data_IF_523624068174
#
_entry.id   IF_523624068174
#
_cell.length_a   1.000
_cell.length_b   1.000
_cell.length_c   1.000
_cell.angle_alpha   90.00
_cell.angle_beta   90.00
_cell.angle_gamma   90.00
#
_symmetry.space_group_name_H-M   'P 1'
#
loop_
_entity.id
_entity.type
_entity.pdbx_description
1 polymer ?
#
# COMPACT_ATOMS: atom_id res chain seq x y z
N UNK A 1 0.69 -5.97 -17.40
CA UNK A 1 0.11 -4.97 -17.67
C UNK A 1 0.54 -3.75 -16.98
N UNK A 2 0.63 -2.30 -17.58
CA UNK A 2 1.50 -1.22 -17.08
C UNK A 2 0.76 -0.81 -16.21
N UNK A 3 0.95 -0.09 -15.04
CA UNK A 3 0.53 0.66 -14.20
C UNK A 3 1.12 2.10 -13.80
N UNK A 4 0.62 3.17 -13.44
CA UNK A 4 1.19 4.51 -13.04
C UNK A 4 0.79 4.90 -12.06
N UNK A 5 1.57 5.61 -11.17
CA UNK A 5 1.46 6.91 -10.22
C UNK A 5 2.71 7.86 -10.54
N UNK A 6 2.44 8.93 -9.25
CA UNK A 6 3.16 10.11 -9.31
C UNK A 6 4.78 9.43 -8.49
N UNK A 7 5.89 10.16 -9.19
CA UNK A 7 6.69 9.89 -8.72
C UNK A 7 7.12 10.12 -6.69
N UNK A 8 8.21 9.91 -6.44
CA UNK A 8 8.92 10.16 -5.11
C UNK A 8 7.73 9.15 -4.39
N UNK A 9 7.99 7.94 -4.42
CA UNK A 9 6.93 7.35 -4.06
C UNK A 9 7.61 6.89 -2.38
N UNK A 10 6.05 6.67 -2.13
CA UNK A 10 6.05 6.54 -0.58
C UNK A 10 4.91 5.86 0.42
N UNK A 11 4.35 4.99 1.64
CA UNK A 11 3.64 3.61 2.13
C UNK A 11 2.63 3.35 0.69
N UNK A 12 1.93 3.77 0.35
CA UNK A 12 0.58 3.51 -0.75
C UNK A 12 0.96 2.65 -1.97
N UNK A 13 2.09 4.17 -2.49
CA UNK A 13 3.09 3.99 -3.79
C UNK A 13 3.70 3.24 -4.02
N UNK A 14 4.22 2.27 -2.95
CA UNK A 14 5.32 1.39 -2.64
C UNK A 14 4.35 -0.24 -2.39
N UNK A 15 3.20 0.02 -1.68
CA UNK A 15 2.29 -1.25 -0.86
C UNK A 15 1.57 -1.15 -2.10
N UNK A 16 1.16 -0.65 -2.83
CA UNK A 16 0.42 -1.12 -3.61
C UNK A 16 0.70 -1.91 -4.99
N UNK A 17 2.19 -1.20 -5.63
CA UNK A 17 3.15 -2.18 -6.71
C UNK A 17 3.20 -3.71 -6.14
N UNK A 18 3.50 -3.61 -4.76
CA UNK A 18 3.44 -5.38 -4.43
C UNK A 18 2.54 -5.92 -3.60
N UNK A 19 1.19 -5.41 -3.37
CA UNK A 19 -0.09 -5.96 -3.45
C UNK A 19 -0.19 -6.52 -5.07
N UNK A 20 -0.08 -5.52 -6.04
CA UNK A 20 -0.11 -5.83 -7.39
C UNK A 20 0.56 -7.28 -7.83
N UNK A 21 1.89 -6.85 -7.81
CA UNK A 21 2.67 -7.91 -8.17
C UNK A 21 2.75 -8.90 -7.63
N UNK A 22 1.94 -9.24 -6.34
CA UNK A 22 1.82 -10.81 -5.81
C UNK A 22 0.71 -11.32 -6.08
N UNK A 23 -0.52 -10.34 -6.14
CA UNK A 23 -1.98 -11.22 -6.25
C UNK A 23 -2.22 -10.40 -7.35
N UNK A 24 -2.62 -9.46 -8.32
CA UNK A 24 -2.98 -9.27 -8.89
C UNK A 24 -2.21 -9.67 -10.47
N UNK A 25 -1.23 -9.20 -10.61
CA UNK A 25 -0.37 -9.09 -11.89
C UNK A 25 0.98 -9.42 -11.90
N UNK A 26 1.53 -10.69 -11.46
CA UNK A 26 2.80 -10.96 -11.59
C UNK A 26 4.03 -10.16 -12.04
N UNK A 27 3.41 -10.04 -13.75
CA UNK A 27 4.42 -9.62 -14.76
C UNK A 27 3.76 -7.50 -14.51
N UNK A 28 3.57 -7.07 -13.89
CA UNK A 28 3.34 -5.64 -13.67
C UNK A 28 4.66 -5.00 -13.95
N UNK A 29 4.36 -3.81 -14.66
CA UNK A 29 5.14 -2.79 -14.70
C UNK A 29 4.30 -1.82 -14.20
N UNK A 30 5.61 -0.86 -13.51
CA UNK A 30 5.28 0.17 -12.97
C UNK A 30 5.76 1.82 -13.34
N UNK A 31 5.41 2.83 -13.74
CA UNK A 31 5.35 3.90 -14.51
C UNK A 31 5.08 4.77 -13.15
N UNK A 32 6.48 5.40 -13.22
CA UNK A 32 6.45 6.70 -11.82
C UNK A 32 6.56 8.12 -12.60
N UNK A 33 6.13 9.12 -12.63
CA UNK A 33 6.13 10.53 -13.70
C UNK A 33 5.30 11.38 -12.76
N UNK A 34 6.06 13.32 -12.89
CA UNK A 34 5.18 13.94 -12.24
C UNK A 34 4.31 13.92 -12.18
N UNK A 35 3.48 14.13 -11.36
CA UNK A 35 1.94 14.48 -10.59
C UNK A 35 1.13 15.10 -11.99
N UNK A 36 1.66 16.21 -12.41
CA UNK A 36 0.90 16.66 -13.89
C UNK A 36 0.97 16.22 -15.02
N UNK A 37 1.91 14.77 -15.23
CA UNK A 37 1.86 14.23 -16.24
C UNK A 37 1.14 12.55 -16.49
N UNK A 38 0.51 12.61 -15.17
CA UNK A 38 0.29 10.92 -14.90
C UNK A 38 -1.04 10.75 -15.54
N UNK A 39 -2.19 11.76 -16.19
CA UNK A 39 -3.19 11.17 -16.91
C UNK A 39 -2.78 11.38 -18.25
N UNK A 40 -1.97 12.22 -19.09
CA UNK A 40 -1.12 12.18 -20.27
C UNK A 40 -0.71 10.81 -20.60
N UNK A 41 0.31 10.43 -19.66
CA UNK A 41 0.83 9.22 -19.63
C UNK A 41 0.26 7.67 -19.55
N UNK A 42 -0.38 8.19 -18.81
CA UNK A 42 -1.19 6.90 -18.36
C UNK A 42 -2.92 6.73 -19.59
N UNK A 43 -2.84 7.76 -20.43
CA UNK A 43 -3.11 7.58 -21.42
C UNK A 43 -2.69 6.67 -23.29
N UNK A 44 -1.28 7.64 -23.22
CA UNK A 44 -0.45 7.04 -24.33
C UNK A 44 0.28 5.38 -24.14
N UNK A 45 0.19 4.70 -22.81
CA UNK A 45 0.93 4.01 -22.44
C UNK A 45 0.35 2.73 -22.65
N UNK A 46 -1.07 3.43 -22.43
CA UNK A 46 -2.47 2.19 -21.72
C UNK A 46 -1.87 2.01 -20.64
N UNK A 47 -1.66 2.59 -19.69
CA UNK A 47 -1.52 2.08 -17.83
C UNK A 47 -2.62 2.46 -17.20
N UNK A 48 -3.05 1.48 -16.17
CA UNK A 48 -4.01 1.91 -15.28
C UNK A 48 -3.31 2.91 -14.05
N UNK A 49 -3.73 3.87 -13.98
CA UNK A 49 -3.40 4.61 -13.05
C UNK A 49 -3.82 4.19 -11.48
N UNK A 50 -3.16 4.50 -10.38
CA UNK A 50 -3.57 4.21 -9.11
C UNK A 50 -2.58 5.31 -7.88
N UNK A 51 -3.39 5.48 -6.82
CA UNK A 51 -3.09 6.90 -6.09
C UNK A 51 -2.82 8.11 -6.53
N UNK A 52 -4.10 8.03 -7.42
CA UNK A 52 -4.24 9.94 -7.65
C UNK A 52 -5.44 9.97 -7.18
N UNK A 53 -5.40 11.61 -7.54
CA UNK A 53 -7.09 12.28 -7.17
C UNK A 53 -7.75 11.75 -8.24
N UNK A 54 -9.08 11.22 -7.77
CA UNK A 54 -10.26 10.89 -8.85
C UNK A 54 -10.23 9.87 -9.31
N UNK A 55 -9.09 9.40 -9.66
CA UNK A 55 -8.96 7.64 -9.92
C UNK A 55 -9.91 6.64 -9.38
N UNK A 56 -10.28 5.76 -9.66
CA UNK A 56 -10.68 4.84 -9.23
C UNK A 56 -10.12 3.89 -8.26
N UNK A 57 -8.93 3.77 -8.12
CA UNK A 57 -7.84 3.07 -7.54
C UNK A 57 -7.09 4.29 -6.68
N UNK A 58 -7.75 5.60 -6.19
CA UNK A 58 -7.55 6.57 -5.73
C UNK A 58 -7.86 6.37 -4.22
N UNK A 59 -7.32 7.62 -3.74
CA UNK A 59 -8.51 7.60 -2.11
C UNK A 59 -9.88 7.74 -2.59
N UNK A 60 -10.38 7.56 -1.28
CA UNK A 60 -11.74 7.60 -1.19
C UNK A 60 -12.39 7.24 -0.03
N UNK A 61 -12.49 8.83 0.54
CA UNK A 61 -12.77 9.18 2.28
C UNK A 61 -11.82 9.05 2.62
N UNK A 62 -12.21 8.18 3.78
CA UNK A 62 -11.03 7.60 4.99
C UNK A 62 -9.93 6.24 4.15
N UNK A 63 -10.53 5.42 3.31
CA UNK A 63 -9.86 4.60 2.20
C UNK A 63 -8.66 4.94 1.86
N UNK A 64 -7.53 4.44 1.70
CA UNK A 64 -6.61 4.65 0.66
C UNK A 64 -6.44 3.60 -0.74
N UNK A 65 -5.46 3.89 -1.45
CA UNK A 65 -5.21 3.17 -2.93
C UNK A 65 -5.25 1.84 -2.69
N UNK A 66 -4.34 1.38 -1.90
CA UNK A 66 -4.15 -0.39 -1.03
C UNK A 66 -5.92 -0.46 -0.80
N UNK A 67 -6.75 -0.23 0.00
CA UNK A 67 -8.02 -0.80 0.03
C UNK A 67 -8.59 -1.13 -1.15
N UNK A 68 -8.74 0.30 -1.96
CA UNK A 68 -9.47 0.13 -3.11
C UNK A 68 -8.68 -0.90 -4.26
N UNK A 69 -7.69 -1.08 -4.18
CA UNK A 69 -7.34 -2.41 -4.80
C UNK A 69 -7.83 -4.06 -4.15
N UNK A 70 -7.36 -3.72 -2.92
CA UNK A 70 -8.01 -5.31 -2.45
C UNK A 70 -9.39 -5.59 -2.49
N UNK A 71 -10.38 -4.18 -2.54
CA UNK A 71 -11.42 -4.58 -2.93
C UNK A 71 -11.82 -4.80 -4.49
N UNK A 72 -11.60 -4.18 -5.31
CA UNK A 72 -11.55 -4.12 -6.73
C UNK A 72 -11.15 -5.66 -7.17
N UNK A 73 -10.32 -6.29 -6.49
CA UNK A 73 -9.89 -7.74 -7.17
C UNK A 73 -10.38 -8.66 -6.35
N UNK A 74 -11.48 -8.22 -5.45
CA UNK A 74 -12.07 -9.17 -4.64
C UNK A 74 -11.45 -9.77 -3.86
N UNK A 75 -10.07 -9.06 -3.08
CA UNK A 75 -9.31 -9.53 -2.03
C UNK A 75 -9.48 -9.79 -0.59
N UNK A 76 -10.55 -9.28 -0.66
CA UNK A 76 -11.00 -8.90 1.32
C UNK A 76 -11.30 -10.43 2.22
N UNK A 77 -11.59 -11.39 1.48
CA UNK A 77 -11.80 -12.78 1.35
C UNK A 77 -10.24 -13.48 2.16
N UNK A 78 -8.95 -13.15 2.05
CA UNK A 78 -7.80 -12.74 2.60
C UNK A 78 -7.62 -11.71 3.89
N UNK A 79 -7.83 -12.56 5.12
CA UNK A 79 -7.63 -12.23 6.46
C UNK A 79 -6.43 -11.00 6.97
N UNK A 80 -5.55 -11.65 6.40
CA UNK A 80 -3.84 -11.17 6.43
C UNK A 80 -3.36 -10.25 5.69
N UNK A 81 -4.27 -10.06 4.12
CA UNK A 81 -4.32 -8.48 3.41
C UNK A 81 -5.20 -7.56 3.98
N UNK A 82 -6.65 -8.10 4.84
CA UNK A 82 -7.12 -6.96 5.63
C UNK A 82 -6.61 -6.55 6.39
N UNK A 83 -5.87 -7.37 7.05
CA UNK A 83 -4.58 -6.90 8.42
C UNK A 83 -4.07 -5.70 8.13
N UNK A 84 -2.94 -6.13 6.99
CA UNK A 84 -1.92 -5.57 6.40
C UNK A 84 -2.63 -4.01 5.56
N UNK A 85 -3.77 -4.08 4.85
CA UNK A 85 -4.27 -2.93 4.62
C UNK A 85 -4.83 -1.97 5.69
N UNK A 86 -5.05 -2.24 6.83
CA UNK A 86 -5.50 -1.49 7.96
C UNK A 86 -3.98 -1.04 8.17
N UNK A 87 -2.92 -1.60 8.21
CA UNK A 87 -1.81 -1.08 8.59
C UNK A 87 -1.25 -0.36 7.91
N UNK A 88 -1.28 -0.13 6.41
CA UNK A 88 -1.00 1.02 5.37
C UNK A 88 -1.93 1.96 5.28
N UNK A 89 -3.29 1.80 5.71
CA UNK A 89 -4.06 3.02 5.52
C UNK A 89 -3.29 3.45 6.38
N UNK A 90 -2.96 3.22 7.75
CA UNK A 90 -2.41 3.83 8.86
C UNK A 90 -1.57 4.60 9.10
N UNK A 91 -0.48 4.16 8.17
CA UNK A 91 0.65 4.70 7.85
C UNK A 91 0.64 6.06 6.87
N UNK A 92 -0.40 5.43 6.01
CA UNK A 92 -0.48 6.58 4.89
C UNK A 92 -1.45 7.81 4.84
N UNK A 93 -2.46 7.55 5.87
CA UNK A 93 -3.06 8.40 6.01
C UNK A 93 -3.22 9.30 7.07
N UNK A 94 -3.21 10.55 7.46
CA UNK A 94 -3.34 11.44 8.50
C UNK A 94 -4.60 11.21 9.49
N UNK A 95 -5.73 10.80 9.08
CA UNK A 95 -7.19 10.14 9.51
C UNK A 95 -7.65 8.53 9.47
N UNK A 96 -6.61 8.25 9.68
CA UNK A 96 -6.94 6.31 9.67
C UNK A 96 -8.00 6.08 10.18
N UNK A 97 -8.68 5.18 9.34
CA UNK A 97 -10.09 4.07 10.25
C UNK A 97 -9.89 3.63 10.97
N UNK A 98 -7.93 3.21 11.01
CA UNK A 98 -7.98 1.97 12.47
C UNK A 98 -6.68 2.06 12.66
N UNK A 99 -6.82 2.26 14.42
CA UNK A 99 -5.90 2.60 15.04
C UNK A 99 -4.92 1.42 15.26
N UNK A 100 -3.91 1.00 14.00
CA UNK A 100 -3.01 -0.13 14.49
C UNK A 100 -1.88 0.32 14.65
N UNK A 101 -0.64 -0.04 15.65
CA UNK A 101 0.38 0.53 16.45
C UNK A 101 1.47 -0.12 15.30
N UNK A 102 0.88 -0.80 14.71
CA UNK A 102 1.75 -0.85 13.74
C UNK A 102 2.43 0.04 12.42
N UNK A 103 1.57 0.80 12.22
CA UNK A 103 1.37 1.90 11.25
C UNK A 103 2.30 3.08 11.29
N UNK A 104 2.39 2.51 13.02
CA UNK A 104 3.69 4.04 12.97
C UNK A 104 4.54 3.38 12.77
N UNK A 105 5.22 2.41 12.88
CA UNK A 105 6.81 1.74 12.35
C UNK A 105 6.89 1.87 10.52
N UNK A 106 6.06 1.60 10.25
CA UNK A 106 5.49 1.51 8.60
C UNK A 106 5.79 2.45 8.08
N UNK A 107 5.13 3.86 8.49
CA UNK A 107 5.81 4.72 8.04
C UNK A 107 6.40 5.63 8.98
N UNK A 108 7.44 5.46 9.94
CA UNK A 108 8.95 5.73 9.87
C UNK A 108 9.68 4.90 8.97
N UNK A 109 9.54 3.48 8.56
CA UNK A 109 10.24 2.70 7.34
C UNK A 109 10.29 3.71 6.32
N UNK A 110 8.77 3.65 5.69
CA UNK A 110 8.89 4.53 4.27
C UNK A 110 9.45 5.89 4.58
N UNK A 111 9.63 6.59 5.80
CA UNK A 111 10.07 7.88 5.56
C UNK A 111 11.56 8.14 5.65
N UNK A 112 12.34 6.86 6.38
CA UNK A 112 13.63 6.59 6.47
C UNK A 112 14.46 6.22 4.70
N UNK A 113 13.39 5.14 3.94
CA UNK A 113 13.44 5.49 2.73
C UNK A 113 14.49 6.76 1.66
N UNK A 114 13.56 7.13 2.05
CA UNK A 114 13.27 8.73 1.58
C UNK A 114 14.51 9.16 1.20
N UNK A 115 15.73 8.72 3.13
CA UNK A 115 16.77 9.79 3.25
C UNK A 115 17.95 8.80 3.03
N UNK A 116 17.50 7.50 2.61
CA UNK A 116 19.41 6.32 2.27
C UNK A 116 19.78 6.70 0.98
N UNK A 117 19.27 7.85 -0.03
CA UNK A 117 19.78 7.96 -1.13
C UNK A 117 19.68 7.17 -2.02
N UNK A 118 18.50 6.58 -2.91
CA UNK A 118 18.27 5.33 -3.46
C UNK A 118 17.95 6.30 -5.21
N UNK A 119 18.29 5.75 -5.95
CA UNK A 119 18.59 6.24 -7.27
C UNK A 119 17.24 6.83 -7.82
N UNK A 120 15.97 5.84 -7.86
CA UNK A 120 14.54 5.96 -8.01
C UNK A 120 14.23 5.61 -7.68
N UNK A 121 12.68 5.24 -8.14
CA UNK A 121 11.29 4.88 -7.32
C UNK A 121 11.39 3.51 -7.78
N UNK A 122 11.92 2.92 -8.78
CA UNK A 122 12.31 1.08 -8.83
C UNK A 122 13.21 1.02 -7.53
N UNK A 123 14.25 1.39 -7.40
CA UNK A 123 15.31 0.96 -6.55
C UNK A 123 14.31 1.06 -5.45
N UNK A 124 13.61 2.12 -5.21
CA UNK A 124 12.57 2.24 -3.52
C UNK A 124 12.29 1.01 -4.03
N UNK A 125 10.99 0.86 -4.88
CA UNK A 125 10.26 -0.62 -4.64
C UNK A 125 11.13 -2.03 -3.95
N UNK A 126 12.33 -1.99 -5.12
CA UNK A 126 12.99 -3.10 -4.77
C UNK A 126 13.76 -3.34 -3.57
N UNK A 127 13.89 -2.32 -2.89
CA UNK A 127 14.35 -1.86 -1.46
C UNK A 127 13.33 -2.24 -0.47
N UNK A 128 12.26 -1.97 -0.82
CA UNK A 128 10.51 -1.94 0.54
C UNK A 128 10.20 -3.46 0.25
N UNK A 129 10.12 -3.69 -1.39
CA UNK A 129 8.95 -5.13 -1.22
C UNK A 129 9.51 -6.04 -0.23
N UNK A 130 10.50 -6.39 0.73
CA UNK A 130 11.29 -7.11 1.65
C UNK A 130 10.39 -6.99 2.77
N UNK A 131 10.14 -5.40 2.73
CA UNK A 131 9.47 -5.08 4.31
C UNK A 131 7.72 -5.62 4.13
N UNK A 132 7.67 -5.46 2.92
CA UNK A 132 5.78 -5.71 3.04
C UNK A 132 5.90 -7.42 2.65
N UNK A 133 6.40 -8.02 2.71
CA UNK A 133 6.97 -9.32 2.81
C UNK A 133 6.82 -9.97 4.35
N UNK A 134 7.96 -9.19 4.66
CA UNK A 134 7.81 -9.59 6.25
C UNK A 134 6.58 -9.12 6.68
N UNK A 135 5.81 -8.17 6.61
CA UNK A 135 4.50 -7.26 7.40
C UNK A 135 3.50 -8.15 7.08
N UNK A 136 3.52 -8.86 5.51
CA UNK A 136 2.56 -9.91 5.25
C UNK A 136 2.80 -10.89 5.86
N UNK A 137 3.94 -11.05 6.23
CA UNK A 137 3.72 -12.86 7.09
C UNK A 137 3.34 -12.31 8.35
N UNK A 138 3.84 -11.14 9.01
CA UNK A 138 3.69 -11.24 10.56
C UNK A 138 1.95 -11.21 10.25
N UNK A 139 1.30 -10.90 9.40
CA UNK A 139 -0.19 -10.75 9.57
C UNK A 139 -0.84 -12.14 8.99
N UNK A 140 -0.62 -12.48 8.24
CA UNK A 140 -0.47 -14.25 8.44
C UNK A 140 -0.51 -14.65 10.07
N UNK A 141 0.56 -14.69 10.42
CA UNK A 141 1.25 -15.36 11.51
C UNK A 141 -0.37 -15.11 12.72
N UNK A 142 -0.61 -13.75 12.95
CA UNK A 142 -1.11 -12.92 13.48
C UNK A 142 -2.83 -13.87 13.72
N UNK A 143 -3.07 -13.52 11.95
CA UNK A 143 -4.55 -14.26 11.94
C UNK A 143 -4.76 -16.42 12.08
N UNK A 144 -3.28 -16.71 12.11
CA UNK A 144 -3.56 -18.32 12.54
C UNK A 144 -3.20 -17.64 14.35
N UNK A 145 -3.42 -17.30 14.99
CA UNK A 145 -2.82 -17.04 16.15
C UNK A 145 -4.76 -16.38 16.76
N UNK A 146 -5.04 -16.35 16.17
CA UNK A 146 -6.66 -15.53 16.32
C UNK A 146 -6.74 -14.04 16.74
N UNK A 147 -5.87 -13.64 15.84
CA UNK A 147 -5.43 -12.12 16.19
C UNK A 147 -5.32 -11.23 14.75
N UNK A 148 -6.97 -11.11 14.26
CA UNK A 148 -7.13 -10.53 12.89
C UNK A 148 -6.74 -9.11 12.96
N UNK A 149 -6.45 -8.93 14.16
CA UNK A 149 -6.59 -7.28 14.35
C UNK A 149 -5.06 -6.93 14.89
N UNK A 150 -4.02 -8.08 14.97
CA UNK A 150 -2.87 -7.60 14.84
C UNK A 150 -2.46 -8.03 16.56
N UNK A 151 -0.90 -7.77 16.96
CA UNK A 151 -1.19 -8.44 18.32
C UNK A 151 -0.94 -7.36 19.34
N UNK A 152 -1.26 -6.00 19.18
CA UNK A 152 -1.28 -5.09 20.08
C UNK A 152 -2.63 -4.17 19.86
N UNK A 153 -3.44 -4.45 19.24
CA UNK A 153 -5.01 -4.28 19.00
C UNK A 153 -5.12 -4.16 20.32
N UNK A 154 -5.44 -3.15 21.48
CA UNK A 154 -5.93 -3.40 22.25
C UNK A 154 -7.00 -2.72 22.09
N UNK A 155 -8.25 -3.89 22.63
CA UNK A 155 -9.85 -3.69 22.63
C UNK A 155 -10.03 -2.34 23.59
N UNK A 156 -10.88 -1.66 22.60
CA UNK A 156 -11.12 -0.60 23.16
C UNK A 156 -12.18 -0.93 24.56
N UNK A 157 -11.51 -0.92 25.90
CA UNK A 157 -12.64 -1.02 27.02
C UNK A 157 -13.84 0.36 26.67
N UNK A 158 -15.03 -0.67 26.39
CA UNK A 158 -15.98 0.20 26.57
C UNK A 158 -16.40 1.25 27.80
N UNK A 159 -16.16 2.65 27.76
CA UNK A 159 -16.66 2.87 28.76
C UNK A 159 -17.97 2.86 28.99
#
# INVERSE_FOLDING_TARGET
>A
MRWITRERVKVDRVACPWLIRKFVDAKAEFLFVPVDKVAEVAKKEGATSYDCEGDELGHHGKECSFDAIVKKYGLTNNPALVLLAKIVNGADADNSLWNQPEAAGLNAIAEGFRHVGLKDDHAMLAAEFPVYDALYAYCQEMVKRGKPDGAFCVAKKNK
#
